data_IF_716481841416
#
_entry.id   IF_716481841416
#
_cell.length_a   1.000
_cell.length_b   1.000
_cell.length_c   1.000
_cell.angle_alpha   90.00
_cell.angle_beta   90.00
_cell.angle_gamma   90.00
#
_symmetry.space_group_name_H-M   'P 1'
#
loop_
_entity.id
_entity.type
_entity.pdbx_description
1 polymer ?
#
# COMPACT_ATOMS: atom_id res chain seq x y z
N UNK A 1 0.50 5.29 16.74
CA UNK A 1 0.13 3.68 15.99
C UNK A 1 1.80 4.37 15.58
N UNK A 2 2.52 3.20 14.91
CA UNK A 2 3.66 3.13 13.99
C UNK A 2 3.07 2.98 12.63
N UNK A 3 3.57 4.30 11.88
CA UNK A 3 3.00 4.43 10.48
C UNK A 3 3.64 3.17 9.93
N UNK A 4 5.14 3.46 10.50
CA UNK A 4 5.85 2.19 9.43
C UNK A 4 5.19 1.24 9.18
N UNK A 5 5.50 0.74 10.87
CA UNK A 5 4.91 -0.84 10.76
C UNK A 5 3.19 -1.00 10.53
N UNK A 6 2.16 -0.06 10.41
CA UNK A 6 1.23 -0.48 9.65
C UNK A 6 1.26 -0.53 8.28
N UNK A 7 2.13 0.27 7.35
CA UNK A 7 2.53 0.68 6.41
C UNK A 7 3.18 -1.10 5.88
N UNK A 8 4.40 -1.64 6.66
CA UNK A 8 4.40 -3.03 6.81
C UNK A 8 3.36 -3.98 6.49
N UNK A 9 3.05 -3.78 7.53
CA UNK A 9 1.48 -4.86 7.34
C UNK A 9 0.54 -4.76 6.23
N UNK A 10 0.36 -3.89 6.19
CA UNK A 10 -0.81 -3.84 5.01
C UNK A 10 0.04 -4.00 3.69
N UNK A 11 1.40 -3.85 3.44
CA UNK A 11 2.08 -4.36 2.13
C UNK A 11 2.42 -5.93 2.39
N UNK A 12 2.32 -6.23 3.33
CA UNK A 12 2.31 -7.98 3.58
C UNK A 12 0.89 -8.44 2.89
N UNK A 13 -0.07 -7.67 3.75
CA UNK A 13 -1.78 -8.37 3.06
C UNK A 13 -1.92 -8.18 1.72
N UNK A 14 -1.19 -6.85 0.95
CA UNK A 14 -1.44 -6.52 -0.69
C UNK A 14 -1.10 -7.85 -1.30
N UNK A 15 0.23 -8.71 -0.81
CA UNK A 15 1.29 -9.72 -1.16
C UNK A 15 0.29 -10.86 -1.00
N UNK A 16 0.05 -11.36 -0.38
CA UNK A 16 -1.09 -12.10 -0.03
C UNK A 16 -2.28 -12.47 -0.57
N UNK A 17 -2.69 -11.32 -0.42
CA UNK A 17 -4.11 -10.87 -1.81
C UNK A 17 -3.89 -11.03 -3.02
N UNK A 18 -2.20 -10.44 -3.80
CA UNK A 18 -2.09 -10.62 -5.19
C UNK A 18 -1.66 -12.11 -5.50
N UNK A 19 -1.26 -12.83 -4.42
CA UNK A 19 -0.95 -14.67 -4.64
C UNK A 19 -2.23 -15.18 -4.58
N UNK A 20 -3.48 -14.64 -3.88
CA UNK A 20 -5.00 -15.61 -3.63
C UNK A 20 -5.11 -15.04 -5.28
N UNK A 21 -4.63 -13.91 -6.22
CA UNK A 21 -5.59 -13.02 -7.25
C UNK A 21 -6.96 -12.65 -6.68
N UNK A 22 -7.58 -11.89 -5.63
CA UNK A 22 -7.76 -11.33 -4.51
C UNK A 22 -7.56 -9.46 -5.09
N UNK A 23 -7.87 -9.27 -6.47
CA UNK A 23 -7.41 -7.76 -6.60
C UNK A 23 -8.34 -6.92 -6.14
N UNK A 24 -9.33 -6.99 -6.01
CA UNK A 24 -9.74 -5.70 -5.02
C UNK A 24 -9.82 -5.51 -3.60
N UNK A 25 -9.38 -6.85 -2.98
CA UNK A 25 -8.81 -6.45 -1.55
C UNK A 25 -7.16 -6.41 -1.91
N UNK A 26 -6.33 -6.86 -2.76
CA UNK A 26 -4.93 -5.97 -3.28
C UNK A 26 -5.06 -4.85 -3.25
N UNK A 27 -5.67 -4.02 -4.09
CA UNK A 27 -6.01 -2.44 -4.23
C UNK A 27 -5.89 -1.65 -2.68
N UNK A 28 -7.18 -2.46 -1.89
CA UNK A 28 -7.36 -1.52 -0.53
C UNK A 28 -6.50 -1.04 0.16
N UNK A 29 -5.45 -2.72 0.22
CA UNK A 29 -4.42 -2.92 1.20
C UNK A 29 -3.18 -2.23 0.39
N UNK A 30 -3.09 -1.83 -0.87
CA UNK A 30 -2.30 -1.38 -1.34
C UNK A 30 -2.46 0.38 -0.79
N UNK A 31 -3.33 0.89 -1.13
CA UNK A 31 -4.22 1.94 -0.88
C UNK A 31 -3.89 2.36 0.85
N UNK A 32 -3.99 1.45 1.70
CA UNK A 32 -3.81 1.71 3.20
C UNK A 32 -2.41 1.51 3.24
N UNK A 33 -1.76 0.78 2.74
CA UNK A 33 0.14 0.93 2.76
C UNK A 33 0.10 2.30 2.37
N UNK A 34 -0.03 3.19 1.42
CA UNK A 34 0.19 4.16 0.37
C UNK A 34 -0.39 5.18 1.83
N UNK A 35 -1.22 5.33 2.95
CA UNK A 35 -1.44 6.20 3.30
C UNK A 35 -0.64 6.49 4.69
N UNK A 36 -0.82 5.11 4.95
CA UNK A 36 0.69 4.72 6.41
C UNK A 36 1.93 5.44 5.49
N UNK A 37 2.40 4.86 4.47
CA UNK A 37 3.77 5.57 3.66
C UNK A 37 3.52 6.93 4.11
N UNK A 38 2.46 8.01 3.14
CA UNK A 38 2.15 9.59 3.85
C UNK A 38 2.51 9.55 4.92
N UNK A 39 2.42 9.08 5.97
CA UNK A 39 2.44 9.56 7.11
C UNK A 39 3.83 9.40 7.85
N UNK A 40 4.25 8.58 7.31
CA UNK A 40 5.59 7.97 7.61
C UNK A 40 6.74 8.43 6.96
N UNK A 41 6.08 9.50 5.55
CA UNK A 41 7.37 10.31 4.91
C UNK A 41 7.48 9.51 4.04
N UNK A 42 7.30 8.35 3.76
CA UNK A 42 7.71 7.84 2.56
C UNK A 42 6.77 7.72 1.20
N UNK A 43 6.78 9.15 0.62
CA UNK A 43 6.28 9.30 -0.56
C UNK A 43 6.28 8.62 -1.27
N UNK A 44 7.76 8.32 -1.76
CA UNK A 44 7.94 7.22 -2.63
C UNK A 44 6.75 5.92 -2.95
N UNK A 45 7.05 5.44 -1.44
CA UNK A 45 5.88 4.19 -1.61
C UNK A 45 4.91 4.59 -1.68
N UNK A 46 3.93 5.51 -1.96
CA UNK A 46 2.91 5.87 -1.97
C UNK A 46 2.24 6.22 -3.10
N UNK A 47 3.41 6.94 -3.48
CA UNK A 47 3.22 7.46 -5.03
C UNK A 47 3.18 5.37 -6.06
N UNK A 48 3.82 5.26 -5.86
CA UNK A 48 4.15 3.43 -6.11
C UNK A 48 3.08 2.80 -5.80
N UNK A 49 2.41 2.59 -4.78
CA UNK A 49 0.97 2.12 -4.54
C UNK A 49 0.01 2.91 -5.49
N UNK A 50 0.18 4.21 -5.73
CA UNK A 50 -1.33 4.20 -6.21
C UNK A 50 -1.10 3.95 -8.19
N UNK A 51 0.60 3.99 -8.48
CA UNK A 51 0.44 3.19 -9.70
C UNK A 51 0.02 1.86 -9.71
N UNK A 52 0.48 1.14 -8.71
CA UNK A 52 -0.20 -0.34 -9.00
C UNK A 52 -1.70 -0.68 -9.07
N UNK A 53 -2.28 0.17 -8.17
CA UNK A 53 -3.85 0.00 -7.67
C UNK A 53 -4.39 1.04 -9.53
N UNK A 54 -3.42 1.39 -9.89
CA UNK A 54 -4.09 2.26 -11.07
C UNK A 54 -4.23 1.23 -12.29
N UNK A 55 -2.82 0.98 -12.80
CA UNK A 55 -2.74 -0.44 -13.29
C UNK A 55 -3.63 -1.32 -13.91
N UNK A 56 -4.04 -1.55 -12.10
CA UNK A 56 -5.41 -2.76 -12.46
C UNK A 56 -6.43 -2.36 -12.45
N UNK A 57 -6.94 -1.13 -12.09
CA UNK A 57 -7.91 -0.34 -11.87
C UNK A 57 -8.03 0.89 -12.33
N UNK A 58 -8.12 1.67 -13.37
CA UNK A 58 -7.88 2.70 -14.64
C UNK A 58 -9.01 3.65 -13.89
N UNK A 59 -9.97 3.13 -13.59
CA UNK A 59 -11.18 3.58 -13.11
C UNK A 59 -11.36 4.31 -11.41
N UNK A 60 -10.29 3.69 -10.76
CA UNK A 60 -10.20 3.73 -9.48
C UNK A 60 -10.59 5.42 -8.95
N UNK A 61 -11.14 5.71 -8.07
CA UNK A 61 -11.20 7.18 -7.64
C UNK A 61 -10.16 7.43 -7.22
N UNK A 62 -8.67 7.26 -6.68
CA UNK A 62 -7.54 7.70 -6.83
C UNK A 62 -6.79 8.56 -7.99
N UNK A 63 -7.69 8.18 -9.27
CA UNK A 63 -7.22 8.75 -10.34
C UNK A 63 -7.21 10.31 -10.44
N UNK A 64 -8.21 10.90 -10.05
CA UNK A 64 -8.64 12.27 -9.46
C UNK A 64 -8.15 12.79 -9.16
N UNK A 65 -7.20 12.44 -8.25
CA UNK A 65 -5.99 12.76 -7.50
C UNK A 65 -4.40 12.79 -7.87
N UNK A 66 -3.83 14.11 -7.87
CA UNK A 66 -2.75 14.20 -8.51
C UNK A 66 -1.60 13.28 -8.11
N UNK A 67 -1.50 13.05 -6.25
CA UNK A 67 -1.13 11.98 -5.52
C UNK A 67 -1.56 11.84 -4.47
N UNK A 68 -1.28 10.69 -3.54
CA UNK A 68 -1.96 10.20 -2.46
C UNK A 68 -2.06 11.33 -1.61
N UNK A 69 -0.92 11.75 -1.16
CA UNK A 69 -1.00 13.47 -0.60
C UNK A 69 -1.98 14.28 -0.43
N UNK A 70 -2.30 14.62 -1.75
CA UNK A 70 -3.30 15.53 -2.74
C UNK A 70 -5.13 15.17 -2.17
N UNK A 71 -4.84 13.52 -2.41
CA UNK A 71 -6.10 13.08 -2.31
C UNK A 71 -6.12 12.83 -0.49
N UNK A 72 -5.46 12.76 0.51
CA UNK A 72 -5.72 12.99 1.95
C UNK A 72 -6.12 14.13 2.05
N UNK A 73 -6.10 15.17 1.07
CA UNK A 73 -6.61 16.22 1.60
C UNK A 73 -8.54 16.82 1.22
N UNK A 74 -8.61 16.00 0.74
CA UNK A 74 -9.60 16.19 -0.11
C UNK A 74 -10.81 15.05 0.51
N UNK A 75 -12.06 16.08 1.11
CA UNK A 75 -13.26 15.70 1.63
C UNK A 75 -14.13 13.91 1.07
N UNK A 76 -13.84 14.35 -0.34
CA UNK A 76 -14.33 13.13 -1.24
C UNK A 76 -13.75 12.08 -0.90
N UNK A 77 -12.15 12.01 -0.71
CA UNK A 77 -11.87 10.95 -0.18
C UNK A 77 -11.27 10.42 1.21
N UNK A 78 -11.57 11.45 2.27
CA UNK A 78 -11.76 11.36 3.43
C UNK A 78 -12.92 10.13 3.39
N UNK A 79 -14.35 10.26 3.17
CA UNK A 79 -14.88 9.16 3.43
C UNK A 79 -14.52 7.63 2.38
N UNK A 80 -14.31 7.77 1.94
CA UNK A 80 -13.53 6.60 0.96
C UNK A 80 -12.30 6.08 2.42
N UNK A 81 -11.26 6.94 2.33
CA UNK A 81 -10.60 6.56 3.65
C UNK A 81 -11.18 5.85 4.97
N UNK A 82 -11.74 6.86 5.65
CA UNK A 82 -13.11 5.97 6.40
C UNK A 82 -13.31 4.71 6.50
N UNK A 83 -14.09 4.37 4.71
CA UNK A 83 -14.51 2.79 4.35
C UNK A 83 -13.06 1.88 4.53
N UNK A 84 -12.19 2.52 3.95
CA UNK A 84 -10.83 1.65 3.89
C UNK A 84 -10.06 1.10 5.69
N UNK A 85 -10.30 2.31 6.29
CA UNK A 85 -9.78 1.89 7.85
C UNK A 85 -10.73 0.86 8.44
N UNK A 86 -11.93 1.05 8.38
CA UNK A 86 -13.06 0.18 8.74
C UNK A 86 -12.92 -1.41 8.19
N UNK A 87 -12.69 -1.32 6.71
CA UNK A 87 -12.15 -2.75 5.75
C UNK A 87 -10.98 -3.56 6.92
N UNK A 88 -10.26 -2.79 7.43
CA UNK A 88 -8.85 -3.34 8.27
C UNK A 88 -8.11 -2.45 8.79
N UNK A 89 -8.08 -2.49 10.12
CA UNK A 89 -7.76 -1.34 11.40
C UNK A 89 -6.00 -2.32 11.00
N UNK A 90 -5.24 -2.06 11.66
CA UNK A 90 -3.81 -2.11 12.22
C UNK A 90 -4.14 -3.21 12.99
N UNK A 91 -4.23 -3.41 13.81
CA UNK A 91 -4.80 -4.78 15.03
C UNK A 91 -5.26 -5.89 14.52
N UNK A 92 -6.68 -5.24 13.26
CA UNK A 92 -6.98 -6.48 12.52
C UNK A 92 -6.01 -6.57 11.20
N UNK A 93 -5.08 -5.99 11.09
CA UNK A 93 -4.18 -6.13 9.87
C UNK A 93 -2.75 -6.93 10.56
N UNK A 94 -2.66 -6.85 11.72
CA UNK A 94 -1.48 -7.61 13.15
C UNK A 94 -1.88 -9.46 12.89
N UNK A 95 -3.16 -9.11 12.98
CA UNK A 95 -3.99 -10.45 13.45
C UNK A 95 -3.79 -11.27 12.22
N UNK A 96 -4.72 -11.01 10.77
CA UNK A 96 -4.70 -11.82 9.63
C UNK A 96 -3.47 -11.91 9.27
N UNK A 97 -2.17 -11.43 9.74
CA UNK A 97 -1.07 -11.73 9.06
C UNK A 97 0.22 -12.55 10.33
N UNK A 98 -0.78 -12.77 11.59
CA UNK A 98 -0.03 -13.93 12.13
C UNK A 98 -1.31 -14.81 12.01
N UNK A 99 -2.44 -15.15 11.25
CA UNK A 99 -3.63 -15.98 10.76
C UNK A 99 -2.76 -17.12 9.29
N UNK A 100 -1.61 -15.65 8.91
CA UNK A 100 -1.24 -16.36 7.37
C UNK A 100 0.44 -16.97 7.76
N UNK A 101 0.90 -16.40 8.56
CA UNK A 101 2.40 -16.57 9.14
C UNK A 101 2.57 -18.51 9.71
N UNK A 102 1.34 -18.30 10.17
CA UNK A 102 1.59 -20.50 9.76
C UNK A 102 1.95 -21.22 8.68
N UNK A 103 2.43 -20.33 7.64
CA UNK A 103 3.30 -20.61 6.66
C UNK A 103 4.45 -19.94 5.67
N UNK A 104 4.94 -19.31 6.50
CA UNK A 104 6.20 -18.64 6.46
C UNK A 104 6.96 -17.69 4.65
N UNK A 105 6.31 -17.93 4.24
CA UNK A 105 6.78 -17.24 2.87
C UNK A 105 6.05 -16.07 2.41
N UNK A 106 5.29 -15.68 3.02
CA UNK A 106 4.30 -14.01 2.87
C UNK A 106 5.40 -13.15 3.57
N UNK A 107 5.79 -12.77 4.81
CA UNK A 107 5.99 -12.02 5.63
C UNK A 107 7.93 -11.53 4.64
N UNK A 108 8.28 -12.54 4.04
CA UNK A 108 9.74 -12.25 3.40
C UNK A 108 9.37 -11.59 1.79
N UNK A 109 8.43 -11.61 1.30
CA UNK A 109 8.16 -11.44 0.07
C UNK A 109 7.73 -9.55 -0.08
N UNK A 110 7.26 -9.37 1.25
CA UNK A 110 6.37 -8.11 1.30
C UNK A 110 7.16 -6.70 1.64
N UNK A 111 8.23 -7.37 2.16
CA UNK A 111 9.66 -6.84 2.71
C UNK A 111 10.52 -6.59 1.73
N UNK A 112 10.53 -7.82 0.91
CA UNK A 112 11.19 -7.92 -0.45
C UNK A 112 10.38 -6.95 -1.40
N UNK A 113 9.25 -6.25 -1.50
CA UNK A 113 8.32 -5.74 -2.21
C UNK A 113 8.20 -4.08 -1.94
N UNK A 114 8.12 -3.71 -0.52
CA UNK A 114 8.51 -2.16 -0.20
C UNK A 114 10.32 -2.48 -0.73
N UNK A 115 10.77 -2.99 -0.11
CA UNK A 115 12.51 -2.64 -0.39
C UNK A 115 12.83 -2.61 -2.15
N UNK A 116 11.81 -3.64 -3.39
CA UNK A 116 12.19 -3.44 -4.68
C UNK A 116 11.50 -1.85 -5.23
N UNK A 117 10.23 -1.81 -4.18
CA UNK A 117 10.09 -0.19 -4.79
C UNK A 117 10.36 0.39 -4.40
N UNK A 118 11.12 0.83 -3.10
CA UNK A 118 12.43 1.29 -3.04
C UNK A 118 13.98 1.79 -3.78
N UNK A 119 14.34 0.03 -3.84
CA UNK A 119 15.14 0.25 -5.45
C UNK A 119 15.03 0.70 -6.67
N UNK A 120 13.60 -0.01 -6.78
CA UNK A 120 13.71 0.74 -8.12
C UNK A 120 13.40 2.17 -8.39
N UNK A 121 13.20 3.02 -7.60
CA UNK A 121 13.35 4.43 -7.31
C UNK A 121 14.97 4.96 -7.43
N UNK A 122 15.57 4.20 -6.41
CA UNK A 122 17.13 4.75 -6.20
C UNK A 122 17.99 3.97 -7.17
N UNK A 123 17.32 3.48 -8.35
CA UNK A 123 17.72 2.88 -9.54
C UNK A 123 18.07 3.93 -11.02
N UNK A 124 17.23 4.80 -10.69
CA UNK A 124 17.01 6.07 -11.48
C UNK A 124 17.92 6.95 -11.95
N UNK A 125 19.12 7.15 -10.87
CA UNK A 125 20.14 7.75 -11.01
C UNK A 125 21.03 7.98 -11.99
N UNK A 126 20.82 7.04 -12.96
CA UNK A 126 22.58 6.62 -13.99
C UNK A 126 22.23 7.41 -15.65
N UNK A 127 21.66 8.35 -16.13
CA UNK A 127 21.50 9.50 -16.95
C UNK A 127 21.65 10.77 -17.09
N UNK A 128 22.60 11.69 -16.23
CA UNK A 128 22.93 12.71 -16.44
C UNK A 128 24.45 12.52 -16.82
N UNK A 129 24.48 12.29 -18.05
CA UNK A 129 25.69 13.09 -18.69
C UNK A 129 25.61 14.13 -19.47
#
# INVERSE_FOLDING_TARGET
>A
MNDEAAMTAFARLAEVSQQKQQYPQRDKFLLLTGISACRAACVDIAARCREIVLANNPQHLIRKYASLPDALRSEDFEVFHAQLDRFCTFEKAEYLLHEFDDGGSAGERAIRTVEQLRESLNSTDWETG
#
